data_IF_980122999094
#
_entry.id   IF_980122999094
#
_cell.length_a   1.000
_cell.length_b   1.000
_cell.length_c   1.000
_cell.angle_alpha   90.00
_cell.angle_beta   90.00
_cell.angle_gamma   90.00
#
_symmetry.space_group_name_H-M   'P 1'
#
loop_
_entity.id
_entity.type
_entity.pdbx_description
1 polymer ?
#
# COMPACT_ATOMS: atom_id res chain seq x y z
N UNK A 1 14.58 9.11 -4.78
CA UNK A 1 13.70 9.26 -4.23
C UNK A 1 12.36 8.81 -5.12
N UNK A 2 11.67 7.91 -5.03
CA UNK A 2 10.47 7.70 -5.81
C UNK A 2 9.21 8.91 -5.92
N UNK A 3 8.82 9.54 -6.97
CA UNK A 3 8.27 10.49 -7.26
C UNK A 3 6.72 10.24 -6.91
N UNK A 4 6.29 11.05 -6.28
CA UNK A 4 4.52 10.94 -6.45
C UNK A 4 3.90 11.27 -7.36
N UNK A 5 2.92 10.45 -7.73
CA UNK A 5 2.23 10.58 -9.10
C UNK A 5 1.75 11.90 -9.00
N UNK A 6 1.57 12.65 -9.91
CA UNK A 6 0.14 13.56 -10.40
C UNK A 6 -0.72 13.35 -10.11
N UNK A 7 -0.77 12.16 -10.45
CA UNK A 7 -2.81 11.64 -10.19
C UNK A 7 -2.94 11.57 -9.03
N UNK A 8 -1.79 11.13 -8.17
CA UNK A 8 -2.37 10.79 -6.87
C UNK A 8 -2.57 11.75 -5.97
N UNK A 9 -1.42 12.89 -6.28
CA UNK A 9 -1.30 14.10 -5.29
C UNK A 9 -3.01 14.98 -5.97
N UNK A 10 -3.39 14.97 -7.10
CA UNK A 10 -4.39 15.73 -7.92
C UNK A 10 -5.98 14.80 -6.99
N UNK A 11 -5.84 13.68 -6.99
CA UNK A 11 -7.11 12.61 -6.10
C UNK A 11 -6.68 13.21 -4.66
N UNK A 12 -6.10 13.23 -4.20
CA UNK A 12 -6.03 13.73 -2.56
C UNK A 12 -6.23 15.03 -2.50
N UNK A 13 -5.56 15.78 -3.35
CA UNK A 13 -6.07 17.46 -3.26
C UNK A 13 -7.60 17.70 -3.16
N UNK A 14 -8.32 16.92 -4.18
CA UNK A 14 -9.93 17.23 -4.68
C UNK A 14 -10.65 16.67 -3.56
N UNK A 15 -10.20 15.36 -2.93
CA UNK A 15 -11.12 15.00 -1.47
C UNK A 15 -10.76 16.32 -0.46
N UNK A 16 -9.98 16.50 -0.34
CA UNK A 16 -9.41 17.72 1.05
C UNK A 16 -10.29 19.20 0.48
N UNK A 17 -10.14 19.20 -0.70
CA UNK A 17 -10.79 20.68 -0.82
C UNK A 17 -12.25 20.22 -1.03
N UNK A 18 -12.90 19.48 -1.40
CA UNK A 18 -14.47 18.68 -1.19
C UNK A 18 -14.90 18.99 -0.26
N UNK A 19 -14.10 18.09 1.26
CA UNK A 19 -14.42 18.01 2.50
C UNK A 19 -14.31 19.58 3.01
N UNK A 20 -13.72 20.66 2.30
CA UNK A 20 -12.96 21.92 2.82
C UNK A 20 -14.70 22.81 2.59
N UNK A 21 -15.42 22.29 1.91
CA UNK A 21 -16.98 23.06 1.16
C UNK A 21 -16.33 23.98 -0.38
N UNK A 22 -15.11 23.70 -0.88
CA UNK A 22 -14.59 24.15 -2.26
C UNK A 22 -14.26 25.40 -2.11
N UNK A 23 -13.58 25.98 -1.19
CA UNK A 23 -13.08 27.21 -1.15
C UNK A 23 -12.32 27.47 -2.41
N UNK A 24 -12.46 29.04 -3.07
CA UNK A 24 -11.67 29.27 -3.93
C UNK A 24 -10.73 30.42 -3.77
N UNK A 25 -9.39 29.72 -4.29
CA UNK A 25 -8.08 30.65 -4.02
C UNK A 25 -7.24 29.36 -3.38
N UNK A 26 -7.85 28.59 -3.02
CA UNK A 26 -6.92 27.92 -1.75
C UNK A 26 -5.94 26.54 -2.33
N UNK A 27 -6.59 26.25 -3.80
CA UNK A 27 -6.43 24.78 -4.64
C UNK A 27 -5.03 24.49 -4.36
N UNK A 28 -4.04 25.60 -4.83
CA UNK A 28 -2.15 25.40 -4.61
C UNK A 28 -1.98 24.79 -2.99
N UNK A 29 -2.82 25.26 -2.07
CA UNK A 29 -2.89 25.03 -0.73
C UNK A 29 -2.45 23.21 -0.22
N UNK A 30 -4.19 23.06 -1.05
CA UNK A 30 -4.80 21.90 -1.02
C UNK A 30 -3.66 20.72 -1.97
N UNK A 31 -2.77 21.06 -3.07
CA UNK A 31 -2.34 20.44 -3.62
C UNK A 31 -1.14 20.46 -2.78
N UNK A 32 -0.24 21.37 -2.75
CA UNK A 32 0.58 20.91 -1.52
C UNK A 32 0.59 20.18 -0.44
N UNK A 33 -0.36 20.83 0.30
CA UNK A 33 -0.93 19.77 1.65
C UNK A 33 -1.19 18.09 1.27
N UNK A 34 -1.26 18.19 0.04
CA UNK A 34 -1.80 16.37 -0.34
C UNK A 34 -0.10 15.95 -0.75
N UNK A 35 0.54 16.77 -1.32
CA UNK A 35 1.53 16.11 -1.55
C UNK A 35 2.61 15.84 -0.35
N UNK A 36 2.46 17.06 0.57
CA UNK A 36 3.38 16.28 2.06
C UNK A 36 2.66 15.01 2.98
N UNK A 37 1.43 15.10 2.74
CA UNK A 37 0.62 13.68 3.26
C UNK A 37 1.02 12.95 2.22
N UNK A 38 1.12 12.76 0.98
CA UNK A 38 1.22 11.46 0.21
C UNK A 38 2.93 11.31 0.56
N UNK A 39 3.57 11.76 1.09
CA UNK A 39 5.13 11.98 1.08
C UNK A 39 5.83 11.41 2.58
N UNK A 40 4.54 11.59 3.43
CA UNK A 40 4.78 11.31 4.84
C UNK A 40 4.27 9.64 4.99
N UNK A 41 2.76 9.33 3.91
CA UNK A 41 2.32 7.78 4.15
C UNK A 41 3.20 6.94 3.18
N UNK A 42 4.04 7.75 2.26
CA UNK A 42 4.96 6.49 1.27
C UNK A 42 6.38 6.38 2.27
N UNK A 43 7.08 7.47 3.27
CA UNK A 43 8.21 7.57 4.32
C UNK A 43 7.79 6.03 4.77
N UNK A 44 6.08 6.38 5.90
CA UNK A 44 5.95 5.81 7.00
C UNK A 44 5.02 4.13 6.64
N UNK A 45 5.16 4.08 5.55
CA UNK A 45 4.90 2.60 4.78
C UNK A 45 6.42 1.98 4.63
N UNK A 46 7.49 2.83 4.59
CA UNK A 46 8.70 1.96 4.70
C UNK A 46 9.29 1.99 6.12
N UNK A 47 8.59 2.84 6.86
CA UNK A 47 9.29 2.35 8.35
C UNK A 47 8.41 0.92 8.45
N UNK A 48 7.10 0.85 8.43
CA UNK A 48 6.18 0.32 8.80
C UNK A 48 6.23 -1.26 7.40
N UNK A 49 7.14 -1.45 6.79
CA UNK A 49 7.17 -2.57 6.07
C UNK A 49 8.31 -3.69 6.91
N UNK A 50 7.25 -4.68 8.26
CA UNK A 50 7.46 -5.77 8.65
C UNK A 50 8.17 -6.05 7.46
N UNK A 51 8.66 -7.76 7.31
CA UNK A 51 9.11 -8.75 6.39
C UNK A 51 8.02 -9.39 6.57
N UNK A 52 6.63 -9.20 6.27
CA UNK A 52 5.53 -10.32 5.54
C UNK A 52 5.76 -10.63 4.38
N UNK A 53 6.60 -10.91 3.97
CA UNK A 53 7.16 -12.24 3.33
C UNK A 53 7.72 -13.44 3.47
N UNK A 54 7.38 -13.68 5.33
CA UNK A 54 7.78 -15.42 6.02
C UNK A 54 6.01 -15.18 6.40
N UNK A 55 5.40 -16.83 5.54
CA UNK A 55 5.85 -17.59 5.57
C UNK A 55 4.84 -19.00 5.05
N UNK A 56 5.37 -19.56 4.10
CA UNK A 56 4.20 -20.53 4.15
C UNK A 56 3.04 -20.71 3.12
N UNK A 57 2.37 -20.42 1.96
CA UNK A 57 1.58 -21.17 1.33
C UNK A 57 2.16 -22.28 0.74
N UNK A 58 1.58 -23.10 1.44
CA UNK A 58 2.19 -24.82 0.93
C UNK A 58 3.10 -25.38 1.09
N UNK A 59 3.63 -25.25 2.71
CA UNK A 59 4.87 -26.71 3.23
C UNK A 59 3.67 -27.13 4.06
N UNK A 60 2.38 -28.00 3.81
CA UNK A 60 2.05 -29.22 4.77
C UNK A 60 2.91 -30.55 4.59
N UNK A 61 4.28 -30.59 4.75
CA UNK A 61 4.51 -31.82 5.02
C UNK A 61 4.56 -32.70 6.07
N UNK A 62 2.84 -33.79 5.82
CA UNK A 62 2.70 -34.68 6.79
C UNK A 62 1.17 -34.88 7.08
N UNK A 63 0.43 -35.76 6.10
CA UNK A 63 -0.57 -36.19 6.25
C UNK A 63 -0.85 -37.52 5.01
N UNK A 64 -0.14 -38.20 4.61
CA UNK A 64 -1.16 -39.95 5.13
C UNK A 64 -0.08 -40.67 4.41
N UNK A 65 0.38 -41.82 4.94
CA UNK A 65 0.99 -42.45 4.90
C UNK A 65 0.29 -43.73 3.76
N UNK A 66 0.79 -43.62 2.17
CA UNK A 66 0.16 -44.34 1.04
C UNK A 66 1.06 -45.88 1.55
N UNK A 67 0.40 -46.89 2.00
CA UNK A 67 0.32 -48.24 1.70
C UNK A 67 0.92 -48.96 0.53
N UNK A 68 1.30 -49.42 0.74
CA UNK A 68 1.90 -50.45 -0.48
C UNK A 68 3.16 -50.18 -1.75
N UNK A 69 3.92 -50.82 -1.27
CA UNK A 69 4.72 -51.41 -2.74
C UNK A 69 4.35 -52.25 -3.71
N UNK A 70 4.19 -51.90 -5.11
CA UNK A 70 3.82 -52.69 -5.77
C UNK A 70 5.06 -53.85 -6.12
N UNK A 71 4.26 -55.01 -6.61
CA UNK A 71 5.03 -56.19 -7.28
C UNK A 71 6.40 -56.63 -7.08
N UNK A 72 6.91 -57.89 -6.89
CA UNK A 72 7.12 -58.78 -8.00
C UNK A 72 7.46 -60.14 -6.65
#
# INVERSE_FOLDING_TARGET
>A
MREIPLAAIRARAYDIWERNHRPDGYEIQFWLLAERELRAEQESRRDAAPEDQVETSAEDPTRFPFAEPVES
#
